data_IF_978084036702
#
_entry.id   IF_978084036702
#
_cell.length_a   1.000
_cell.length_b   1.000
_cell.length_c   1.000
_cell.angle_alpha   90.00
_cell.angle_beta   90.00
_cell.angle_gamma   90.00
#
_symmetry.space_group_name_H-M   'P 1'
#
loop_
_entity.id
_entity.type
_entity.pdbx_description
1 polymer ?
#
# COMPACT_ATOMS: atom_id res chain seq x y z
N UNK A 1 -13.63 15.14 -11.56
CA UNK A 1 -11.93 14.82 -12.01
C UNK A 1 -11.89 13.51 -11.06
N UNK A 2 -10.96 13.04 -11.68
CA UNK A 2 -10.15 12.34 -11.32
C UNK A 2 -9.04 12.06 -10.55
N UNK A 3 -9.18 11.80 -9.36
CA UNK A 3 -8.28 11.15 -7.94
C UNK A 3 -7.10 10.50 -8.38
N UNK A 4 -5.84 10.54 -7.54
CA UNK A 4 -5.12 9.69 -7.68
C UNK A 4 -4.77 9.00 -6.41
N UNK A 5 -3.97 7.73 -5.44
CA UNK A 5 -3.62 7.74 -4.77
C UNK A 5 -2.73 6.72 -5.36
N UNK A 6 -2.01 6.27 -4.10
CA UNK A 6 -0.98 5.59 -4.28
C UNK A 6 -0.90 4.65 -3.43
N UNK A 7 -0.63 3.22 -4.12
CA UNK A 7 -0.87 1.65 -3.54
C UNK A 7 0.67 0.96 -3.61
N UNK A 8 0.94 0.18 -1.99
CA UNK A 8 2.03 -0.67 -2.49
C UNK A 8 1.73 -1.98 -1.63
N UNK A 9 2.07 -2.81 -3.25
CA UNK A 9 1.64 -4.43 -2.83
C UNK A 9 3.13 -4.79 -1.52
N UNK A 10 2.70 -5.58 -0.49
CA UNK A 10 4.07 -4.80 0.56
C UNK A 10 5.23 -6.33 0.39
N UNK A 11 6.00 -6.59 1.08
CA UNK A 11 6.67 -7.88 0.92
C UNK A 11 6.34 -9.03 1.06
N UNK A 12 5.34 -9.29 2.46
CA UNK A 12 4.83 -10.54 2.25
C UNK A 12 3.78 -10.47 1.29
N UNK A 13 3.20 -9.52 0.74
CA UNK A 13 2.03 -10.74 -0.59
C UNK A 13 2.87 -10.41 -1.37
N UNK A 14 3.53 -9.57 -1.88
CA UNK A 14 4.49 -9.91 -3.40
C UNK A 14 5.54 -11.29 -2.89
N UNK A 15 5.75 -11.84 -2.26
CA UNK A 15 6.79 -12.99 -1.76
C UNK A 15 5.55 -14.26 -2.00
N UNK A 16 3.87 -14.03 -1.73
CA UNK A 16 2.86 -15.16 -1.90
C UNK A 16 2.18 -15.31 -3.36
N UNK A 17 3.14 -14.08 -4.13
CA UNK A 17 2.29 -14.06 -5.30
C UNK A 17 1.22 -13.49 -5.42
N UNK A 18 0.89 -12.36 -4.66
CA UNK A 18 -0.52 -11.86 -4.48
C UNK A 18 -0.78 -10.83 -5.60
N UNK A 19 0.32 -10.06 -5.86
CA UNK A 19 0.34 -9.05 -6.76
C UNK A 19 -0.37 -8.93 -7.62
N UNK A 20 -0.33 -10.06 -8.81
CA UNK A 20 -1.41 -9.79 -10.05
C UNK A 20 -3.40 -9.74 -9.29
N UNK A 21 -3.24 -10.76 -8.47
CA UNK A 21 -4.86 -10.69 -7.60
C UNK A 21 -5.19 -9.62 -6.94
N UNK A 22 -3.82 -8.96 -6.75
CA UNK A 22 -4.37 -7.46 -5.54
C UNK A 22 -4.60 -6.14 -6.78
N UNK A 23 -3.96 -6.61 -7.52
CA UNK A 23 -4.06 -5.19 -9.09
C UNK A 23 -5.44 -5.38 -9.38
N UNK A 24 -6.02 -7.06 -9.65
CA UNK A 24 -7.05 -7.27 -10.47
C UNK A 24 -8.25 -6.23 -9.49
N UNK A 25 -8.67 -6.50 -8.39
CA UNK A 25 -9.47 -5.93 -7.48
C UNK A 25 -9.68 -5.12 -7.36
N UNK A 26 -8.59 -3.97 -8.06
CA UNK A 26 -8.66 -2.13 -8.20
C UNK A 26 -9.13 -2.56 -9.74
N UNK A 27 -8.86 -2.93 -10.70
CA UNK A 27 -8.99 -3.18 -12.01
C UNK A 27 -10.93 -3.68 -12.41
N UNK A 28 -11.02 -4.53 -11.22
CA UNK A 28 -12.76 -4.77 -11.24
C UNK A 28 -13.33 -3.90 -10.57
N UNK A 29 -12.75 -2.77 -10.31
CA UNK A 29 -13.64 -1.47 -9.91
C UNK A 29 -13.62 -0.43 -10.37
N UNK A 30 -13.08 -0.61 -12.29
CA UNK A 30 -13.00 0.28 -13.06
C UNK A 30 -11.81 1.45 -12.59
N UNK A 31 -11.38 1.36 -12.05
CA UNK A 31 -10.01 2.21 -12.03
C UNK A 31 -9.08 1.91 -12.96
N UNK A 32 -8.24 3.21 -13.27
CA UNK A 32 -6.69 2.81 -14.06
C UNK A 32 -5.63 2.85 -13.35
N UNK A 33 -4.65 2.29 -13.46
CA UNK A 33 -3.05 2.23 -12.68
C UNK A 33 -2.87 2.72 -13.84
N UNK A 34 -1.52 3.96 -13.37
CA UNK A 34 -1.55 5.06 -14.51
C UNK A 34 0.35 4.99 -14.09
N UNK A 35 0.34 4.15 -13.27
CA UNK A 35 2.29 3.87 -13.17
C UNK A 35 2.41 3.19 -12.47
N UNK A 36 3.54 2.22 -12.68
CA UNK A 36 3.64 0.62 -12.16
C UNK A 36 5.07 0.71 -11.81
N UNK A 37 5.79 0.11 -11.02
CA UNK A 37 7.00 0.26 -10.68
C UNK A 37 7.36 -1.22 -9.65
N UNK A 38 8.17 -1.89 -9.56
CA UNK A 38 8.48 -3.00 -8.89
C UNK A 38 9.65 -3.13 -8.54
N UNK A 39 10.42 -2.64 -6.95
CA UNK A 39 11.63 -2.33 -6.66
C UNK A 39 11.84 -3.08 -4.62
N UNK A 40 12.85 -2.60 -4.57
CA UNK A 40 13.30 -2.76 -3.19
C UNK A 40 13.44 -1.61 -2.31
N UNK A 41 12.96 -1.53 -1.56
CA UNK A 41 13.30 0.11 -0.66
C UNK A 41 14.81 0.07 0.18
N UNK A 42 15.30 1.00 -0.19
CA UNK A 42 16.49 1.34 0.72
C UNK A 42 16.05 1.78 1.95
N UNK A 43 17.05 1.61 3.30
CA UNK A 43 16.67 2.03 3.75
C UNK A 43 16.51 3.64 4.46
N UNK A 44 17.10 4.42 3.48
CA UNK A 44 17.03 6.09 3.48
C UNK A 44 15.44 6.14 2.83
N UNK A 45 15.15 5.35 1.52
CA UNK A 45 13.31 5.92 1.21
C UNK A 45 12.97 5.22 2.08
N UNK A 46 12.83 4.03 2.53
CA UNK A 46 11.73 4.07 3.98
C UNK A 46 11.55 4.40 5.15
N UNK A 47 12.97 5.20 5.55
CA UNK A 47 12.88 6.28 6.63
C UNK A 47 11.45 7.84 6.25
N UNK A 48 12.15 7.53 4.79
CA UNK A 48 11.63 9.11 4.36
C UNK A 48 9.88 8.83 4.06
N UNK A 49 9.21 7.72 3.39
CA UNK A 49 8.42 7.05 3.31
C UNK A 49 7.69 6.90 4.55
N UNK A 50 8.20 6.76 5.90
CA UNK A 50 7.60 6.75 7.26
C UNK A 50 7.77 7.75 8.33
N UNK A 51 8.31 8.52 7.52
CA UNK A 51 8.95 10.03 8.65
C UNK A 51 7.88 10.50 9.29
N UNK A 52 6.32 10.48 8.86
CA UNK A 52 5.72 11.37 9.76
C UNK A 52 5.45 10.01 11.24
N UNK A 53 5.83 8.61 11.35
CA UNK A 53 5.85 7.72 12.54
C UNK A 53 7.53 8.04 12.83
N UNK A 54 8.89 8.77 12.78
CA UNK A 54 9.92 8.71 13.05
C UNK A 54 9.82 8.53 14.45
N UNK A 55 8.80 9.32 15.16
CA UNK A 55 8.86 9.16 16.93
C UNK A 55 7.75 8.33 17.43
N UNK A 56 7.56 7.50 16.43
CA UNK A 56 6.69 6.49 17.39
C UNK A 56 7.90 4.84 17.56
N UNK A 57 7.51 4.18 18.40
CA UNK A 57 8.20 3.01 18.78
C UNK A 57 8.63 2.09 17.76
N UNK A 58 7.21 2.07 16.93
CA UNK A 58 7.39 0.99 16.04
C UNK A 58 7.76 1.47 14.81
N UNK A 59 8.22 2.85 14.54
CA UNK A 59 8.88 3.10 13.17
C UNK A 59 9.91 2.35 12.67
N UNK A 60 10.93 1.58 13.67
CA UNK A 60 12.36 0.55 12.82
C UNK A 60 11.48 -0.54 12.26
N UNK A 61 10.41 -1.34 13.09
CA UNK A 61 9.62 -2.04 12.63
C UNK A 61 8.82 -1.89 10.93
N UNK A 62 8.44 -0.98 10.99
CA UNK A 62 7.91 -0.61 9.65
C UNK A 62 9.07 -0.42 8.74
N UNK A 63 10.22 0.02 9.36
CA UNK A 63 11.55 0.76 7.91
C UNK A 63 12.14 -1.16 7.60
N UNK A 64 12.39 -1.66 8.81
CA UNK A 64 12.84 -3.10 8.71
C UNK A 64 12.06 -4.02 7.98
N UNK A 65 10.66 -3.70 7.52
CA UNK A 65 9.87 -5.05 6.82
C UNK A 65 9.67 -4.10 5.77
N UNK A 66 9.76 -3.16 5.53
CA UNK A 66 9.50 -2.56 4.21
C UNK A 66 10.51 -2.94 3.16
N UNK A 67 11.58 -2.72 3.94
CA UNK A 67 13.02 -3.02 3.38
C UNK A 67 13.21 -4.43 3.08
N UNK A 68 12.50 -5.63 3.57
CA UNK A 68 12.65 -7.30 3.88
C UNK A 68 12.60 -7.68 2.13
N UNK A 69 12.19 -7.08 1.27
CA UNK A 69 11.70 -7.49 -0.25
C UNK A 69 11.86 -6.58 -0.79
N UNK A 70 11.22 -7.33 -2.30
CA UNK A 70 10.69 -6.97 -3.35
C UNK A 70 8.86 -6.53 -3.33
N UNK A 71 9.02 -4.99 -3.39
CA UNK A 71 7.16 -4.22 -3.35
C UNK A 71 6.98 -4.40 -4.77
N UNK A 72 5.72 -4.12 -5.34
CA UNK A 72 5.23 -3.74 -6.05
C UNK A 72 4.16 -1.98 -6.36
N UNK A 73 4.58 -1.13 -6.29
CA UNK A 73 4.18 0.06 -6.53
C UNK A 73 3.11 0.54 -7.41
N UNK A 74 1.97 1.21 -6.75
CA UNK A 74 1.09 1.90 -8.31
C UNK A 74 0.36 2.89 -8.55
N UNK A 75 -0.07 3.75 -8.97
CA UNK A 75 -0.74 4.69 -8.69
C UNK A 75 -2.22 4.38 -9.08
N UNK A 76 -3.04 4.45 -8.83
CA UNK A 76 -4.51 4.15 -9.26
C UNK A 76 -5.43 5.63 -8.89
N UNK A 77 -5.67 5.43 -10.04
CA UNK A 77 -6.96 6.76 -10.61
C UNK A 77 -8.30 6.62 -10.70
N UNK A 78 -8.88 6.81 -10.20
CA UNK A 78 -10.59 7.20 -10.55
C UNK A 78 -11.30 8.25 -9.51
N UNK A 79 -12.43 8.25 -9.78
CA UNK A 79 -13.29 8.98 -8.96
C UNK A 79 -13.56 8.57 -7.71
N UNK A 80 -13.31 9.33 -6.30
CA UNK A 80 -13.20 9.21 -5.39
C UNK A 80 -12.54 7.61 -4.24
N UNK A 81 -10.94 7.87 -5.83
CA UNK A 81 -10.36 6.56 -4.76
C UNK A 81 -10.00 6.34 -4.27
N UNK A 82 -9.60 7.64 -3.44
CA UNK A 82 -8.30 7.53 -2.11
C UNK A 82 -9.41 6.88 -1.14
N UNK A 83 -10.97 7.27 -0.42
CA UNK A 83 -11.71 6.86 0.07
C UNK A 83 -12.32 5.51 -0.55
N UNK A 84 -12.45 5.16 -1.74
CA UNK A 84 -12.81 3.44 -2.32
C UNK A 84 -11.59 2.88 -1.94
N UNK A 85 -10.23 3.30 -2.62
CA UNK A 85 -9.45 2.45 -1.87
C UNK A 85 -9.13 2.06 -0.76
N UNK A 86 -9.57 2.92 0.48
CA UNK A 86 -9.49 2.63 1.33
C UNK A 86 -10.69 1.24 2.24
N UNK A 87 -11.51 1.35 1.51
CA UNK A 87 -12.92 0.01 1.72
C UNK A 87 -12.34 -1.28 1.12
N UNK A 88 -11.74 -1.39 -0.08
CA UNK A 88 -10.74 -1.81 -0.95
C UNK A 88 -10.38 -3.06 -0.25
N UNK A 89 -8.97 -2.24 0.61
CA UNK A 89 -8.22 -2.55 1.40
C UNK A 89 -8.34 -3.38 2.69
N UNK A 90 -9.56 -2.51 3.22
CA UNK A 90 -9.97 -2.77 4.78
C UNK A 90 -9.12 -2.45 5.85
N UNK A 91 -9.25 -2.48 7.00
CA UNK A 91 -8.95 -2.02 8.40
C UNK A 91 -7.34 -2.63 8.31
N UNK A 92 -6.45 -1.89 9.17
CA UNK A 92 -5.22 -2.16 8.97
C UNK A 92 -4.99 -3.14 9.54
N UNK A 93 -5.47 -4.07 10.94
CA UNK A 93 -5.47 -4.77 11.38
C UNK A 93 -6.43 -5.92 10.77
N UNK A 94 -5.80 -6.99 10.15
CA UNK A 94 -6.50 -7.91 8.74
C UNK A 94 -7.51 -8.46 9.94
N UNK A 95 -7.20 -8.61 11.49
CA UNK A 95 -8.10 -9.79 12.01
C UNK A 95 -9.62 -8.78 12.25
N UNK A 96 -9.17 -7.41 12.16
CA UNK A 96 -10.48 -6.86 12.25
C UNK A 96 -11.17 -6.40 10.87
N UNK A 97 -10.45 -6.88 9.44
CA UNK A 97 -10.67 -6.16 8.26
C UNK A 97 -11.92 -7.19 7.72
N UNK A 98 -13.05 -6.85 7.14
CA UNK A 98 -13.69 -7.54 6.53
C UNK A 98 -13.70 -8.50 5.60
N UNK A 99 -14.07 -9.71 5.62
CA UNK A 99 -14.04 -10.80 4.33
C UNK A 99 -14.30 -10.24 2.95
N UNK A 100 -13.52 -10.12 2.09
CA UNK A 100 -13.46 -9.91 1.11
C UNK A 100 -12.46 -8.19 0.51
N UNK A 101 -12.27 -7.72 1.66
CA UNK A 101 -11.04 -7.08 1.64
C UNK A 101 -9.78 -7.99 1.15
N UNK A 102 -8.69 -7.01 0.59
CA UNK A 102 -7.32 -6.92 0.70
C UNK A 102 -6.90 -7.91 2.20
N UNK A 103 -7.33 -7.22 2.87
CA UNK A 103 -6.44 -7.48 3.86
C UNK A 103 -6.81 -8.19 4.67
N UNK A 104 -8.48 -8.72 4.72
CA UNK A 104 -9.21 -9.74 5.53
C UNK A 104 -9.29 -11.09 4.84
N UNK A 105 -8.85 -10.93 3.38
CA UNK A 105 -8.57 -11.88 2.42
C UNK A 105 -7.11 -12.64 2.87
N UNK A 106 -6.31 -11.45 3.11
CA UNK A 106 -4.93 -12.26 2.79
C UNK A 106 -3.50 -11.38 4.31
N UNK A 107 -4.13 -10.37 4.41
CA UNK A 107 -3.49 -10.43 5.85
C UNK A 107 -3.08 -11.04 6.97
N UNK A 108 -1.62 -11.06 7.48
CA UNK A 108 -1.72 -12.27 8.29
C UNK A 108 -1.49 -11.65 9.74
N UNK A 109 -0.67 -10.09 9.56
CA UNK A 109 -0.51 -9.70 10.93
C UNK A 109 -0.60 -8.15 10.59
N UNK A 110 -0.18 -7.05 11.85
CA UNK A 110 -0.44 -5.47 11.36
C UNK A 110 0.36 -5.04 11.08
N UNK A 111 1.63 -5.96 10.60
CA UNK A 111 2.65 -5.80 9.95
C UNK A 111 2.49 -6.00 8.62
N UNK A 112 1.84 -7.33 8.72
CA UNK A 112 2.20 -8.42 7.22
C UNK A 112 0.75 -8.35 6.71
N UNK A 113 -0.11 -6.88 6.54
CA UNK A 113 -0.91 -6.79 6.18
C UNK A 113 -1.01 -6.47 4.46
N UNK A 114 -0.58 -7.49 3.81
CA UNK A 114 -0.42 -7.05 2.52
C UNK A 114 -0.35 -5.97 1.66
N UNK A 115 -0.63 -4.31 2.20
CA UNK A 115 -0.81 -3.79 1.09
C UNK A 115 -0.92 -2.19 2.15
N UNK A 116 0.02 -1.17 1.48
CA UNK A 116 -0.28 0.50 1.82
C UNK A 116 -0.81 1.16 1.09
N UNK A 117 -1.71 1.70 1.14
CA UNK A 117 -2.56 2.75 0.23
C UNK A 117 -2.44 4.38 1.27
N UNK A 118 -1.96 5.14 0.33
CA UNK A 118 -2.53 6.66 0.82
C UNK A 118 -3.53 6.66 1.41
N UNK A 119 -3.37 7.98 2.60
CA UNK A 119 -4.80 8.16 3.23
C UNK A 119 -5.58 9.43 3.27
N UNK A 120 -4.82 10.22 2.59
CA UNK A 120 -5.56 11.35 1.80
C UNK A 120 -4.05 11.86 0.16
N UNK A 121 -4.86 13.12 -0.45
CA UNK A 121 -4.55 13.50 -1.30
C UNK A 121 -2.77 14.03 -0.53
N UNK A 122 -2.76 14.69 0.39
CA UNK A 122 -1.46 15.37 0.98
C UNK A 122 -0.44 14.09 1.39
N UNK A 123 -0.94 12.88 1.93
CA UNK A 123 -0.43 11.65 1.81
C UNK A 123 0.24 11.35 0.58
N UNK A 124 -0.54 11.02 -0.72
CA UNK A 124 -0.22 10.73 -1.88
C UNK A 124 0.62 11.51 -2.36
N UNK A 125 1.41 13.26 -2.07
CA UNK A 125 1.68 13.90 -2.82
C UNK A 125 3.17 13.63 -2.02
N UNK A 126 3.14 12.92 -0.98
CA UNK A 126 4.37 13.07 -0.06
C UNK A 126 5.15 12.05 -0.49
N UNK A 127 3.97 10.67 -0.86
CA UNK A 127 4.73 9.25 -0.98
C UNK A 127 5.02 9.15 -2.05
N UNK A 128 4.16 9.76 -3.35
CA UNK A 128 5.09 9.68 -4.82
C UNK A 128 6.27 9.96 -5.08
N UNK A 129 6.44 10.91 -4.43
CA UNK A 129 7.70 11.93 -4.40
C UNK A 129 9.45 10.47 -3.93
N UNK A 130 8.92 9.91 -2.87
CA UNK A 130 10.02 9.20 -2.54
C UNK A 130 10.06 7.80 -3.46
N UNK A 131 8.57 7.42 -3.88
CA UNK A 131 8.50 5.96 -4.65
C UNK A 131 8.54 6.43 -6.24
N UNK A 132 8.18 7.42 -6.63
CA UNK A 132 8.36 7.83 -8.03
C UNK A 132 9.37 8.93 -8.42
#
# INVERSE_FOLDING_TARGET
LAEQTLIIVKPDAVKRNLTEEILSRFKKKEFSISKLKTFNFTVEMAEQFYSVHSSKPFFGELVSFITSGTVTAAIIEGDNVINLTREIIGKTNPKEASPGTIRGDFGTGILENSIHASDSRESFDKEVNVVF
#
